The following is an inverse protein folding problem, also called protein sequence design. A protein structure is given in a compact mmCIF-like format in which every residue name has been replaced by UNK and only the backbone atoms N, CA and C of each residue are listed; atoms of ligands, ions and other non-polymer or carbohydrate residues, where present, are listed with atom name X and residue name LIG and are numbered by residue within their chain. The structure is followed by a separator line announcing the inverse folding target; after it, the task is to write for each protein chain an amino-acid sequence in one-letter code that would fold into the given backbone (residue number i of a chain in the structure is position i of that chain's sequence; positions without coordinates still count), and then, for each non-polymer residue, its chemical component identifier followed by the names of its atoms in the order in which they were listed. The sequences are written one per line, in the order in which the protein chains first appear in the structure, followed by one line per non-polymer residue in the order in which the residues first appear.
data_IF_494579360534
#
_entry.id   IF_494579360534
#
_cell.length_a   1.000
_cell.length_b   1.000
_cell.length_c   1.000
_cell.angle_alpha   90.00
_cell.angle_beta   90.00
_cell.angle_gamma   90.00
#
_symmetry.space_group_name_H-M   'P 1'
#
loop_
_entity.id
_entity.type
_entity.pdbx_description
1 polymer ?
#
# COMPACT_ATOMS: atom_id res chain seq x y z
N UNK A 1 -52.68 -27.71 17.52
CA UNK A 1 -51.53 -27.95 16.79
C UNK A 1 -50.04 -27.44 17.03
N UNK A 2 -49.34 -28.29 16.92
CA UNK A 2 -47.85 -27.80 17.54
C UNK A 2 -46.96 -27.16 16.61
N UNK A 3 -46.66 -25.99 16.46
CA UNK A 3 -46.33 -25.17 15.83
C UNK A 3 -44.57 -25.78 16.02
N UNK A 4 -44.22 -26.33 15.15
CA UNK A 4 -42.79 -27.13 15.07
C UNK A 4 -41.74 -26.15 15.08
N UNK A 5 -41.15 -25.82 16.26
CA UNK A 5 -39.70 -25.17 17.05
C UNK A 5 -38.91 -25.65 15.31
N UNK A 6 -38.76 -24.10 14.50
CA UNK A 6 -37.55 -24.87 13.71
C UNK A 6 -36.66 -24.37 14.39
N UNK A 7 -35.56 -25.40 14.69
CA UNK A 7 -34.09 -24.88 15.06
C UNK A 7 -33.55 -24.24 14.01
N UNK A 8 -33.17 -22.89 14.19
CA UNK A 8 -32.38 -22.14 13.78
C UNK A 8 -31.07 -22.54 13.59
N UNK A 9 -30.78 -23.72 12.80
CA UNK A 9 -29.18 -23.58 12.76
C UNK A 9 -28.37 -22.30 12.62
N UNK A 10 -27.63 -21.56 13.31
CA UNK A 10 -27.14 -20.62 13.20
C UNK A 10 -25.91 -20.65 12.72
N UNK A 11 -25.70 -20.61 11.39
CA UNK A 11 -24.94 -20.55 10.81
C UNK A 11 -23.23 -20.29 11.47
N UNK A 12 -22.32 -20.31 11.52
CA UNK A 12 -21.35 -19.32 11.75
C UNK A 12 -20.76 -18.47 10.59
N UNK A 13 -20.81 -17.06 11.55
CA UNK A 13 -20.38 -16.28 10.63
C UNK A 13 -19.09 -16.10 9.88
N UNK A 14 -17.97 -16.89 10.64
CA UNK A 14 -16.75 -17.06 10.36
C UNK A 14 -16.01 -18.62 10.55
N UNK A 15 -15.06 -18.74 9.93
CA UNK A 15 -14.50 -20.03 9.44
C UNK A 15 -12.81 -19.68 9.39
N UNK A 16 -12.38 -20.66 9.76
CA UNK A 16 -11.12 -20.80 10.16
C UNK A 16 -10.88 -21.86 8.24
N UNK A 17 -9.57 -21.02 7.45
CA UNK A 17 -9.10 -22.23 6.33
C UNK A 17 -7.87 -21.88 6.24
N UNK A 18 -7.12 -23.11 6.21
CA UNK A 18 -5.65 -23.67 6.86
C UNK A 18 -5.26 -22.22 7.42
N UNK A 19 -4.27 -21.19 7.19
CA UNK A 19 -3.88 -20.46 8.21
C UNK A 19 -4.63 -18.74 8.12
N UNK A 20 -6.30 -18.94 7.72
CA UNK A 20 -6.85 -17.78 7.46
C UNK A 20 -7.83 -17.38 8.06
N UNK A 21 -8.39 -16.39 8.52
CA UNK A 21 -9.59 -16.27 8.99
C UNK A 21 -10.67 -15.58 8.19
N UNK A 22 -11.64 -16.37 8.10
CA UNK A 22 -12.59 -15.52 7.06
C UNK A 22 -13.83 -15.40 7.63
N UNK A 23 -14.40 -14.47 7.50
CA UNK A 23 -15.97 -13.92 7.65
C UNK A 23 -17.37 -13.72 6.34
N UNK A 24 -17.82 -14.30 6.79
CA UNK A 24 -19.00 -14.20 5.61
C UNK A 24 -20.18 -13.65 5.72
N UNK A 25 -20.63 -12.71 5.47
CA UNK A 25 -21.82 -11.73 5.95
C UNK A 25 -23.02 -11.45 4.51
N UNK A 26 -24.01 -11.54 4.16
CA UNK A 26 -24.52 -11.55 3.01
C UNK A 26 -23.66 -12.33 1.99
N UNK A 27 -23.40 -11.12 0.80
CA UNK A 27 -22.15 -11.33 -0.20
C UNK A 27 -20.87 -10.98 0.33
N UNK A 28 -20.43 -10.40 1.11
CA UNK A 28 -19.27 -9.94 1.56
C UNK A 28 -18.36 -11.20 2.72
N UNK A 29 -17.18 -11.00 1.33
CA UNK A 29 -16.00 -11.48 2.16
C UNK A 29 -15.28 -10.84 2.20
N UNK A 30 -14.75 -11.46 3.63
CA UNK A 30 -13.58 -10.30 4.96
C UNK A 30 -12.30 -11.85 4.65
N UNK A 31 -11.34 -11.75 4.48
CA UNK A 31 -10.37 -12.49 4.95
C UNK A 31 -9.05 -11.71 5.27
N UNK A 32 -8.13 -12.58 6.56
CA UNK A 32 -7.73 -12.35 7.44
C UNK A 32 -6.60 -13.14 7.18
N UNK A 33 -5.44 -12.48 7.08
CA UNK A 33 -4.10 -14.00 6.75
C UNK A 33 -2.67 -13.20 7.25
N UNK A 34 -2.21 -13.80 8.11
CA UNK A 34 -0.58 -13.68 8.14
C UNK A 34 0.27 -13.17 6.89
N UNK A 35 1.05 -12.40 7.04
CA UNK A 35 2.28 -12.07 5.93
C UNK A 35 3.08 -11.67 6.30
N UNK A 36 4.18 -12.56 6.47
CA UNK A 36 5.42 -12.62 7.23
C UNK A 36 5.10 -12.27 8.63
N UNK A 37 6.41 -12.30 9.32
CA UNK A 37 6.46 -11.51 10.68
C UNK A 37 6.25 -10.66 11.47
N UNK A 38 4.79 -10.54 12.40
CA UNK A 38 4.32 -9.51 12.72
C UNK A 38 3.15 -8.78 12.24
N UNK A 39 2.69 -9.35 10.93
CA UNK A 39 1.64 -8.53 10.19
C UNK A 39 0.84 -9.00 9.77
N UNK A 40 -0.07 -8.74 9.35
CA UNK A 40 -1.73 -9.21 8.78
C UNK A 40 -2.09 -8.78 7.55
N UNK A 41 -2.89 -8.98 6.29
CA UNK A 41 -2.98 -8.66 5.27
C UNK A 41 -4.84 -9.01 5.43
N UNK A 42 -5.13 -7.82 4.81
CA UNK A 42 -6.68 -7.61 5.22
C UNK A 42 -7.50 -7.79 3.68
N UNK A 43 -8.13 -8.21 3.32
CA UNK A 43 -8.90 -8.58 1.64
C UNK A 43 -10.27 -8.61 2.02
N UNK A 44 -11.29 -7.46 1.48
CA UNK A 44 -12.39 -7.62 1.71
C UNK A 44 -12.98 -7.43 0.22
N UNK A 45 -14.18 -8.28 -0.35
CA UNK A 45 -14.94 -8.00 -1.39
C UNK A 45 -16.71 -8.57 -1.03
N UNK A 46 -17.09 -7.50 -1.72
CA UNK A 46 -18.54 -7.14 -1.78
C UNK A 46 -19.06 -8.79 -3.14
N UNK A 47 -18.91 -8.81 -3.32
CA UNK A 47 -19.18 -9.90 -4.22
C UNK A 47 -19.09 -11.55 -4.41
N UNK A 48 -18.25 -11.76 -3.43
CA UNK A 48 -17.77 -13.10 -2.81
C UNK A 48 -16.62 -13.59 -3.60
N UNK A 49 -15.94 -13.09 -4.21
CA UNK A 49 -14.56 -13.66 -4.77
C UNK A 49 -13.12 -12.40 -4.68
N UNK A 50 -12.16 -13.35 -4.06
CA UNK A 50 -10.94 -12.71 -3.70
C UNK A 50 -10.05 -13.14 -5.03
N UNK A 51 -9.19 -12.03 -5.36
CA UNK A 51 -7.72 -12.06 -6.50
C UNK A 51 -7.06 -13.14 -5.75
N UNK A 52 -6.72 -13.87 -6.70
CA UNK A 52 -5.29 -14.54 -6.19
C UNK A 52 -3.93 -13.75 -6.24
N UNK A 53 -3.84 -12.14 -6.33
CA UNK A 53 -2.92 -11.32 -6.81
C UNK A 53 -2.26 -11.05 -5.64
N UNK A 54 -1.31 -11.48 -5.52
CA UNK A 54 -0.41 -10.63 -4.63
C UNK A 54 -0.04 -8.78 -4.53
N UNK A 55 -0.15 -8.37 -5.60
CA UNK A 55 -0.15 -7.25 -6.27
C UNK A 55 1.79 -6.82 -5.93
N UNK A 56 1.77 -5.46 -4.94
CA UNK A 56 2.95 -5.44 -4.13
C UNK A 56 3.84 -6.33 -3.46
N UNK A 57 2.85 -7.03 -3.02
CA UNK A 57 3.28 -8.04 -1.82
C UNK A 57 4.00 -9.46 -2.53
N UNK A 58 5.24 -9.96 -1.98
CA UNK A 58 6.16 -10.92 -2.48
C UNK A 58 5.33 -12.20 -1.65
N UNK A 59 5.66 -13.73 -2.57
CA UNK A 59 4.81 -14.19 -1.78
C UNK A 59 6.14 -15.05 -1.30
N UNK A 60 5.69 -14.61 0.36
CA UNK A 60 6.44 -15.21 1.23
C UNK A 60 5.73 -16.22 2.29
N UNK A 61 7.04 -16.51 2.76
CA UNK A 61 6.76 -17.43 4.24
C UNK A 61 5.47 -17.01 5.02
N UNK A 62 4.20 -17.77 5.08
CA UNK A 62 3.34 -17.01 5.68
C UNK A 62 3.59 -18.16 7.28
N UNK A 63 3.98 -17.01 8.52
CA UNK A 63 4.04 -17.97 9.56
C UNK A 63 2.71 -18.44 10.30
N UNK A 64 2.78 -19.04 11.11
CA UNK A 64 1.25 -20.40 11.56
C UNK A 64 0.54 -19.14 12.36
N UNK A 65 -0.67 -18.43 11.93
CA UNK A 65 -1.26 -17.78 13.34
C UNK A 65 -2.02 -18.69 13.77
N UNK A 66 -2.44 -17.85 14.65
CA UNK A 66 -3.47 -18.23 15.85
C UNK A 66 -4.90 -17.93 15.49
N UNK A 67 -5.78 -18.64 15.51
CA UNK A 67 -6.72 -18.10 15.25
C UNK A 67 -8.39 -19.00 16.05
N UNK A 68 -8.96 -18.00 16.93
CA UNK A 68 -9.90 -17.96 17.71
C UNK A 68 -11.15 -17.80 17.74
N UNK A 69 -12.30 -18.08 17.56
CA UNK A 69 -13.81 -17.76 17.41
C UNK A 69 -14.85 -18.21 18.21
N UNK A 70 -15.04 -16.83 19.47
CA UNK A 70 -15.54 -17.07 20.86
C UNK A 70 -17.07 -16.68 20.44
N UNK A 71 -17.54 -17.46 21.11
CA UNK A 71 -18.66 -17.57 21.37
C UNK A 71 -19.45 -16.31 22.86
N UNK A 72 -19.85 -14.97 22.37
CA UNK A 72 -20.61 -13.87 23.25
C UNK A 72 -21.77 -13.89 23.34
N UNK A 73 -22.35 -13.33 24.67
CA UNK A 73 -23.43 -13.43 24.77
C UNK A 73 -23.72 -12.02 25.18
N UNK A 74 -24.77 -11.13 24.74
CA UNK A 74 -25.27 -9.97 25.46
C UNK A 74 -27.10 -9.93 25.36
N UNK A 75 -27.10 -9.04 26.73
CA UNK A 75 -28.27 -9.25 26.98
C UNK A 75 -29.07 -7.95 25.89
N UNK A 76 -30.28 -7.98 25.17
CA UNK A 76 -30.62 -7.46 24.71
C UNK A 76 -31.99 -7.19 24.95
N UNK A 77 -33.12 -6.32 25.07
CA UNK A 77 -34.74 -6.12 25.45
C UNK A 77 -35.30 -7.61 26.43
N UNK A 78 -34.17 -7.53 27.58
CA UNK A 78 -34.35 -8.83 28.46
C UNK A 78 -34.27 -10.21 27.83
N UNK A 79 -33.64 -10.15 26.59
CA UNK A 79 -32.96 -11.18 26.08
C UNK A 79 -31.66 -11.70 26.03
N UNK A 80 -31.20 -13.15 25.90
CA UNK A 80 -29.87 -13.14 25.77
C UNK A 80 -29.36 -13.72 24.77
N UNK A 81 -29.03 -13.15 23.89
CA UNK A 81 -28.34 -13.04 22.44
C UNK A 81 -27.40 -13.81 22.58
N UNK A 82 -27.09 -14.77 21.61
CA UNK A 82 -25.38 -15.41 21.27
C UNK A 82 -24.90 -14.85 19.70
N UNK A 83 -23.73 -14.28 19.99
CA UNK A 83 -22.88 -13.56 18.68
C UNK A 83 -21.64 -14.39 19.19
N UNK A 84 -21.02 -14.02 17.88
CA UNK A 84 -19.52 -14.80 17.73
C UNK A 84 -18.63 -13.29 17.55
N UNK A 85 -17.55 -13.68 17.67
CA UNK A 85 -16.43 -12.56 18.02
C UNK A 85 -15.09 -13.64 17.33
N UNK A 86 -14.12 -13.77 16.55
CA UNK A 86 -12.98 -13.90 15.96
C UNK A 86 -12.00 -13.16 16.25
N UNK A 87 -10.36 -13.92 16.68
CA UNK A 87 -9.54 -13.32 16.23
C UNK A 87 -8.27 -14.16 15.68
N UNK A 88 -7.23 -13.06 15.16
CA UNK A 88 -6.14 -13.91 14.57
C UNK A 88 -5.18 -13.03 15.12
N UNK A 89 -3.97 -13.59 15.47
CA UNK A 89 -2.75 -13.36 16.01
C UNK A 89 -1.38 -14.15 15.15
N UNK A 90 -0.73 -13.12 14.47
CA UNK A 90 0.27 -12.70 14.22
C UNK A 90 1.95 -12.17 14.95
N UNK A 91 2.20 -13.15 15.44
CA UNK A 91 3.21 -12.41 16.60
C UNK A 91 2.92 -10.98 17.11
N UNK A 92 3.41 -10.17 16.81
CA UNK A 92 3.55 -8.92 17.47
C UNK A 92 1.51 -8.34 17.25
N UNK A 93 1.28 -8.91 16.05
CA UNK A 93 -0.28 -8.19 15.25
C UNK A 93 -1.61 -9.16 15.66
N UNK A 94 -2.58 -8.96 16.78
CA UNK A 94 -3.38 -9.39 16.24
C UNK A 94 -4.90 -8.22 16.08
N UNK A 95 -5.72 -9.46 15.40
CA UNK A 95 -6.86 -8.92 14.81
C UNK A 95 -7.92 -9.48 15.36
N UNK A 96 -9.00 -7.97 15.93
CA UNK A 96 -10.23 -8.64 16.12
C UNK A 96 -11.46 -8.37 15.09
N UNK A 97 -12.43 -9.34 15.12
CA UNK A 97 -13.25 -8.85 14.23
C UNK A 97 -14.59 -9.40 14.70
N UNK A 98 -15.59 -8.59 14.97
CA UNK A 98 -16.98 -8.52 15.68
C UNK A 98 -17.67 -9.10 15.09
N UNK A 99 -18.98 -9.07 15.69
CA UNK A 99 -20.35 -9.88 15.03
C UNK A 99 -20.72 -8.66 13.86
N UNK A 100 -20.56 -7.29 14.18
CA UNK A 100 -21.17 -6.68 12.65
C UNK A 100 -19.81 -6.36 11.61
N UNK A 101 -18.94 -7.06 12.00
CA UNK A 101 -17.56 -7.03 10.80
C UNK A 101 -16.76 -6.07 11.30
N UNK A 102 -16.51 -5.50 11.81
CA UNK A 102 -15.79 -4.59 12.89
C UNK A 102 -14.56 -4.75 12.83
N UNK A 103 -13.32 -4.37 12.20
CA UNK A 103 -11.72 -5.08 12.23
C UNK A 103 -11.30 -3.66 13.54
N UNK A 104 -10.79 -4.81 14.76
CA UNK A 104 -10.24 -4.04 15.38
C UNK A 104 -8.20 -4.39 15.43
N UNK A 105 -7.39 -3.86 15.27
CA UNK A 105 -5.90 -4.58 15.61
C UNK A 105 -5.46 -3.54 16.91
N UNK A 106 -4.65 -4.90 17.63
CA UNK A 106 -4.02 -4.76 18.81
C UNK A 106 -2.22 -4.61 18.81
N UNK A 107 -1.60 -4.01 19.23
CA UNK A 107 -0.39 -4.44 19.96
C UNK A 107 -0.10 -6.01 20.80
N UNK A 108 1.02 -6.29 20.85
CA UNK A 108 1.49 -6.97 21.55
C UNK A 108 0.85 -7.00 23.40
N UNK A 109 1.05 -5.81 23.45
CA UNK A 109 0.40 -5.11 24.77
C UNK A 109 -1.10 -5.30 24.89
N UNK A 110 -2.02 -5.25 24.20
CA UNK A 110 -3.35 -5.28 24.47
C UNK A 110 -4.23 -4.15 23.82
N UNK A 111 -2.76 -2.75 23.41
CA UNK A 111 -2.68 -1.95 22.82
C UNK A 111 -3.37 -1.64 21.63
N UNK A 112 -5.18 -0.99 21.42
CA UNK A 112 -5.18 -0.71 20.17
C UNK A 112 -4.85 0.34 19.48
N UNK A 113 -4.49 -0.28 18.33
CA UNK A 113 -3.36 1.11 17.40
C UNK A 113 -4.47 1.35 16.22
N UNK A 114 -5.32 0.52 15.64
CA UNK A 114 -6.31 0.79 14.67
C UNK A 114 -7.30 0.28 14.70
N UNK A 115 -8.52 0.85 14.69
CA UNK A 115 -9.73 0.35 14.40
C UNK A 115 -10.73 1.23 13.08
N UNK A 116 -11.27 0.52 12.43
CA UNK A 116 -12.46 0.45 11.72
C UNK A 116 -13.71 1.36 12.11
N UNK A 117 -13.51 2.01 11.16
CA UNK A 117 -14.80 3.41 11.77
C UNK A 117 -16.19 2.89 10.86
N UNK A 118 -16.85 2.45 11.81
CA UNK A 118 -18.01 1.59 11.55
C UNK A 118 -18.82 2.30 12.18
N UNK A 119 -20.40 2.79 11.83
CA UNK A 119 -21.66 3.53 12.45
C UNK A 119 -22.29 3.14 12.22
N UNK A 120 -23.26 2.49 13.31
CA UNK A 120 -24.48 1.87 13.10
C UNK A 120 -25.69 2.18 13.28
N UNK A 121 -25.85 3.49 13.76
CA UNK A 121 -26.78 4.43 14.29
C UNK A 121 -26.12 5.64 14.64
N UNK A 122 -27.48 6.83 14.01
CA UNK A 122 -28.58 6.37 13.45
C UNK A 122 -28.22 6.99 12.24
N UNK A 123 -27.26 6.86 11.78
CA UNK A 123 -27.24 6.78 10.16
C UNK A 123 -25.65 5.48 9.64
N UNK A 124 -26.29 4.06 9.32
CA UNK A 124 -25.16 3.12 9.16
C UNK A 124 -24.43 3.73 7.68
N UNK A 125 -22.92 3.89 8.47
CA UNK A 125 -22.16 4.35 7.54
C UNK A 125 -20.78 3.00 7.62
N UNK A 126 -20.51 2.12 6.60
CA UNK A 126 -19.85 0.95 6.70
C UNK A 126 -18.80 1.07 6.86
N UNK A 127 -17.40 0.85 7.39
CA UNK A 127 -16.47 0.96 7.17
C UNK A 127 -15.84 0.59 5.80
N UNK A 128 -16.22 0.02 5.42
CA UNK A 128 -15.61 -0.76 3.76
C UNK A 128 -17.21 -0.51 2.70
N UNK A 129 -16.97 0.72 2.19
CA UNK A 129 -18.15 1.49 1.04
C UNK A 129 -17.45 1.05 -0.19
N UNK A 130 -17.99 0.13 -0.69
CA UNK A 130 -17.99 -0.23 -1.88
C UNK A 130 -19.38 0.52 -3.03
N UNK A 131 -19.19 1.23 -3.54
CA UNK A 131 -19.75 1.21 -4.66
C UNK A 131 -19.99 0.98 -6.05
N UNK A 132 -19.97 0.24 -7.14
CA UNK A 132 -20.54 -0.31 -8.02
C UNK A 132 -20.37 1.01 -9.26
N UNK A 133 -19.47 0.83 -10.19
CA UNK A 133 -19.45 1.70 -11.29
C UNK A 133 -19.50 1.23 -12.88
N UNK A 134 -19.56 2.41 -14.04
CA UNK A 134 -19.78 1.14 -15.19
C UNK A 134 -18.44 0.37 -15.33
N UNK A 135 -17.37 0.38 -14.92
CA UNK A 135 -16.69 -0.29 -15.80
C UNK A 135 -16.45 -1.98 -15.00
N UNK A 136 -17.74 -2.38 -14.22
CA UNK A 136 -18.10 -3.85 -13.30
C UNK A 136 -17.14 -3.96 -12.22
N UNK A 137 -16.36 -2.86 -11.46
CA UNK A 137 -15.50 -2.74 -10.60
C UNK A 137 -16.38 -2.05 -9.70
N UNK A 138 -15.71 -1.30 -8.62
CA UNK A 138 -16.37 -0.15 -7.61
C UNK A 138 -14.92 0.33 -7.45
N UNK A 139 -15.74 1.86 -6.63
CA UNK A 139 -15.39 2.60 -6.34
C UNK A 139 -15.22 2.35 -4.39
N UNK A 140 -13.93 1.82 -4.33
CA UNK A 140 -14.02 2.07 -2.77
C UNK A 140 -13.40 2.68 -1.94
N UNK A 141 -14.33 3.04 -0.71
CA UNK A 141 -13.72 4.23 0.48
C UNK A 141 -13.77 3.00 1.90
N UNK A 142 -12.22 3.55 2.46
CA UNK A 142 -12.15 3.15 3.48
C UNK A 142 -12.07 4.05 4.31
N UNK A 143 -12.75 3.66 5.66
CA UNK A 143 -12.41 4.28 6.90
C UNK A 143 -12.14 4.13 7.72
N UNK A 144 -10.91 4.44 8.90
CA UNK A 144 -10.10 4.25 10.28
C UNK A 144 -10.98 5.48 11.69
N UNK A 145 -11.46 4.57 12.54
CA UNK A 145 -10.92 5.65 13.71
C UNK A 145 -10.02 6.72 13.34
N UNK A 146 -9.46 7.70 14.08
CA UNK A 146 -8.38 8.89 13.66
C UNK A 146 -8.54 9.30 15.51
N UNK A 147 -7.14 8.90 15.63
CA UNK A 147 -6.88 9.85 16.70
C UNK A 147 -6.14 10.87 16.44
N UNK A 148 -7.07 12.29 17.09
CA UNK A 148 -6.07 14.12 16.32
C UNK A 148 -4.72 13.68 17.29
N UNK A 149 -4.11 13.35 17.80
CA UNK A 149 -2.32 13.20 18.57
C UNK A 149 -2.06 12.52 17.60
N UNK A 150 -2.22 11.24 17.19
CA UNK A 150 -1.35 10.13 16.55
C UNK A 150 -0.55 11.20 15.10
N UNK A 151 0.52 10.59 14.85
CA UNK A 151 1.50 11.55 14.01
C UNK A 151 1.76 10.13 12.67
N UNK A 152 1.51 10.79 11.64
CA UNK A 152 2.13 9.85 10.31
C UNK A 152 3.05 10.31 9.54
N UNK A 153 3.34 9.18 9.01
CA UNK A 153 4.62 9.35 8.22
C UNK A 153 5.03 8.61 7.29
N UNK A 154 5.21 9.22 5.64
CA UNK A 154 5.70 8.17 5.03
C UNK A 154 4.75 8.74 3.36
N UNK A 155 3.75 7.64 2.89
CA UNK A 155 2.94 7.94 1.46
C UNK A 155 4.37 8.63 0.41
N UNK A 156 5.18 8.28 0.22
CA UNK A 156 6.63 8.53 -1.07
C UNK A 156 6.81 9.98 -0.74
N UNK A 157 7.31 10.35 -1.82
CA UNK A 157 7.26 11.83 -1.78
C UNK A 157 6.30 12.93 -2.99
N UNK A 158 6.17 13.97 -1.81
CA UNK A 158 5.08 15.20 -2.16
C UNK A 158 5.89 16.28 -2.00
N UNK A 159 5.14 17.63 -2.97
CA UNK A 159 5.52 18.80 -2.85
C UNK A 159 5.28 19.61 -1.61
N UNK A 160 4.78 18.97 -0.13
CA UNK A 160 4.57 19.54 0.28
C UNK A 160 5.45 19.70 1.73
N UNK A 161 5.46 20.55 2.58
CA UNK A 161 6.46 20.73 3.80
C UNK A 161 6.22 20.21 5.23
N UNK A 162 5.23 18.91 5.16
CA UNK A 162 5.03 18.21 6.12
C UNK A 162 5.57 16.94 6.45
N UNK A 163 6.23 16.81 7.38
CA UNK A 163 6.75 15.18 7.93
C UNK A 163 5.72 14.58 8.52
N UNK A 164 4.88 15.48 9.17
CA UNK A 164 3.97 14.71 10.12
C UNK A 164 2.58 14.88 8.64
N UNK A 165 2.29 14.00 8.21
CA UNK A 165 0.94 13.91 7.70
C UNK A 165 -0.77 14.35 7.99
N UNK A 166 -0.73 14.01 9.82
CA UNK A 166 -2.41 14.38 10.27
C UNK A 166 -2.31 15.49 9.91
N UNK A 167 -3.76 15.46 9.18
CA UNK A 167 -4.43 16.62 8.79
C UNK A 167 -4.25 17.06 7.07
N UNK A 168 -3.41 15.93 6.62
CA UNK A 168 -3.24 16.26 5.02
C UNK A 168 -4.60 14.92 4.35
N UNK A 169 -4.65 15.63 3.12
CA UNK A 169 -5.37 14.71 2.12
C UNK A 169 -4.46 14.62 1.02
N UNK A 170 -4.02 13.13 0.28
CA UNK A 170 -2.51 13.06 -0.46
C UNK A 170 -3.36 12.26 -1.79
N UNK A 171 -3.26 13.19 -2.67
CA UNK A 171 -3.87 12.14 -4.39
C UNK A 171 -2.74 10.96 -4.17
N UNK A 172 -3.35 9.50 -4.24
CA UNK A 172 -2.39 8.35 -4.49
C UNK A 172 -2.38 8.07 -6.17
N UNK A 173 -1.88 9.23 -6.90
CA UNK A 173 -1.08 8.75 -8.24
C UNK A 173 0.18 9.48 -8.28
N UNK A 174 0.68 9.19 -10.00
CA UNK A 174 2.07 9.47 -9.95
C UNK A 174 1.73 11.06 -10.32
N UNK A 175 2.55 12.00 -10.26
CA UNK A 175 2.35 12.99 -11.19
C UNK A 175 4.22 13.39 -11.11
N UNK A 176 4.17 14.70 -12.27
CA UNK A 176 5.41 15.12 -12.31
C UNK A 176 5.80 15.81 -10.91
N UNK A 177 7.61 15.20 -10.41
CA UNK A 177 7.98 15.90 -9.30
C UNK A 177 7.36 15.21 -7.89
N UNK A 178 6.69 14.08 -7.82
CA UNK A 178 6.27 13.31 -6.99
C UNK A 178 5.96 11.82 -7.04
N UNK A 179 6.25 10.90 -6.22
CA UNK A 179 6.26 9.60 -6.26
C UNK A 179 5.75 8.91 -5.08
N UNK A 180 4.18 8.85 -5.20
CA UNK A 180 3.31 8.08 -4.56
C UNK A 180 3.83 6.25 -4.38
N UNK A 181 4.12 6.44 -2.80
CA UNK A 181 4.09 5.16 -2.18
C UNK A 181 3.12 4.70 -1.06
N UNK A 182 2.30 3.85 -1.18
CA UNK A 182 1.14 4.26 -0.44
C UNK A 182 1.23 3.09 0.66
N UNK A 183 1.90 3.63 1.62
CA UNK A 183 2.69 2.83 3.08
C UNK A 183 2.97 4.37 3.57
N UNK A 184 2.71 4.49 5.04
CA UNK A 184 2.78 5.01 6.05
C UNK A 184 2.91 4.00 7.23
N UNK A 185 4.10 5.24 8.24
CA UNK A 185 4.06 4.41 9.53
C UNK A 185 3.69 5.38 10.63
N UNK A 186 2.65 5.16 11.86
CA UNK A 186 1.81 5.75 13.17
C UNK A 186 3.31 5.95 13.95
N UNK A 187 2.94 6.63 15.05
CA UNK A 187 3.73 6.56 16.24
C UNK A 187 2.98 5.88 17.19
N UNK A 188 1.75 5.40 16.90
CA UNK A 188 1.46 3.90 17.57
C UNK A 188 1.74 2.84 17.04
N UNK A 189 3.05 2.57 16.73
CA UNK A 189 3.52 1.26 16.62
C UNK A 189 3.24 0.11 15.51
N UNK A 190 2.41 0.73 13.98
CA UNK A 190 2.34 0.30 13.29
C UNK A 190 3.03 0.61 11.94
N UNK A 191 2.26 -0.12 10.88
CA UNK A 191 2.88 0.44 9.53
C UNK A 191 1.31 0.02 8.77
N UNK A 192 1.09 1.06 7.91
CA UNK A 192 0.27 0.71 6.67
C UNK A 192 0.59 0.68 5.26
N UNK A 193 0.55 -0.55 4.66
CA UNK A 193 0.35 -0.50 3.52
C UNK A 193 -0.99 -0.64 2.50
N UNK A 194 -1.57 -0.02 2.01
CA UNK A 194 -2.80 0.22 0.77
C UNK A 194 -2.05 -0.25 -0.28
N UNK A 195 -2.64 -2.02 -0.50
CA UNK A 195 -2.07 -2.59 -1.86
C UNK A 195 -2.83 -2.85 -2.48
N UNK A 196 -3.77 -1.62 -3.17
CA UNK A 196 -4.59 -0.89 -4.31
C UNK A 196 -3.71 -0.86 -5.42
N UNK A 197 -3.47 -1.22 -6.78
CA UNK A 197 -3.11 -0.36 -7.26
C UNK A 197 -4.14 0.56 -8.80
N UNK A 198 -4.43 1.17 -7.41
CA UNK A 198 -5.68 2.40 -8.17
C UNK A 198 -4.99 3.83 -7.74
N UNK A 199 -5.79 4.74 -8.85
CA UNK A 199 -5.69 5.96 -8.65
C UNK A 199 -6.47 6.46 -7.45
N UNK A 200 -6.66 7.11 -6.50
CA UNK A 200 -7.45 7.71 -5.44
C UNK A 200 -7.17 8.55 -4.25
N UNK A 201 -7.26 8.57 -3.28
CA UNK A 201 -6.93 9.38 -2.35
C UNK A 201 -6.70 8.86 -0.92
N UNK A 202 -5.65 9.35 0.04
CA UNK A 202 -5.28 9.31 1.25
C UNK A 202 -5.57 10.50 2.12
N UNK A 203 -6.67 10.39 3.29
CA UNK A 203 -6.85 11.38 4.11
C UNK A 203 -6.76 11.16 5.66
N UNK A 204 -5.48 11.77 5.92
CA UNK A 204 -5.25 11.56 7.62
C UNK A 204 -6.13 12.51 8.48
N UNK A 205 -7.14 12.99 8.32
CA UNK A 205 -7.89 13.72 9.41
C UNK A 205 -7.87 13.53 10.98
N UNK A 206 -8.25 14.52 11.48
CA UNK A 206 -8.09 14.47 12.90
C UNK A 206 -9.53 13.43 13.43
N UNK A 207 -10.64 13.63 12.86
CA UNK A 207 -11.68 12.79 13.02
C UNK A 207 -11.93 11.65 12.55
N UNK A 208 -10.90 11.10 11.39
CA UNK A 208 -11.40 9.88 10.46
C UNK A 208 -10.50 10.02 9.50
N UNK A 209 -9.37 8.76 9.73
CA UNK A 209 -8.43 8.31 8.27
C UNK A 209 -9.20 7.64 7.50
N UNK A 210 -9.25 8.32 5.90
CA UNK A 210 -9.71 7.66 4.63
C UNK A 210 -8.90 7.19 3.78
N UNK A 211 -9.25 5.81 2.87
CA UNK A 211 -8.30 5.79 1.66
C UNK A 211 -9.61 5.15 1.06
N UNK A 212 -9.51 5.69 -0.46
CA UNK A 212 -10.31 5.77 -1.68
C UNK A 212 -9.54 5.04 -2.68
N UNK A 213 -9.88 4.39 -3.70
CA UNK A 213 -9.73 4.25 -4.68
C UNK A 213 -10.81 4.13 -6.10
N UNK A 214 -10.35 4.21 -6.80
CA UNK A 214 -11.29 5.33 -8.21
C UNK A 214 -11.86 3.60 -8.60
N UNK A 215 -11.52 2.69 -8.52
CA UNK A 215 -11.71 1.68 -9.37
C UNK A 215 -11.15 0.36 -8.77
N UNK A 216 -11.82 -0.43 -8.31
CA UNK A 216 -11.01 -1.97 -7.84
C UNK A 216 -12.18 -2.59 -7.55
N UNK A 217 -11.73 -3.93 -7.85
CA UNK A 217 -12.69 -5.12 -7.36
C UNK A 217 -12.82 -5.73 -5.75
N UNK A 218 -12.02 -5.61 -4.79
CA UNK A 218 -11.47 -6.04 -3.85
C UNK A 218 -10.62 -4.65 -3.06
N UNK A 219 -10.81 -4.58 -1.37
CA UNK A 219 -9.98 -3.87 -0.41
C UNK A 219 -9.01 -5.03 -0.47
N UNK A 220 -7.65 -4.51 -0.25
CA UNK A 220 -6.64 -4.97 0.45
C UNK A 220 -5.53 -3.87 0.80
N UNK A 221 -5.38 -4.69 2.25
CA UNK A 221 -4.42 -3.32 2.96
C UNK A 221 -3.72 -4.81 3.84
N UNK A 222 -1.94 -4.19 4.05
CA UNK A 222 -1.21 -4.75 4.92
C UNK A 222 -1.27 -4.06 6.14
N UNK A 223 -1.00 -4.40 7.10
CA UNK A 223 -0.95 -3.82 8.48
C UNK A 223 0.36 -4.46 9.11
N UNK A 224 1.39 -4.09 9.38
CA UNK A 224 2.56 -4.43 10.33
C UNK A 224 2.90 -3.98 11.89
N UNK A 225 3.05 -4.18 13.08
CA UNK A 225 2.90 -4.00 14.25
C UNK A 225 4.29 -4.14 15.02
N UNK A 226 4.68 -2.94 14.89
CA UNK A 226 6.27 -3.39 15.88
C UNK A 226 6.57 -2.34 16.50
N UNK A 227 7.42 -2.41 17.37
CA UNK A 227 7.59 -1.29 18.02
C UNK A 227 8.80 0.06 18.47
N UNK A 228 9.42 -0.04 17.15
CA UNK A 228 10.17 0.59 16.01
C UNK A 228 9.98 1.03 15.00
N UNK A 229 10.20 2.15 14.34
CA UNK A 229 10.29 2.46 13.12
C UNK A 229 11.14 1.78 11.83
N UNK A 230 12.21 1.33 12.71
CA UNK A 230 13.67 0.41 11.81
C UNK A 230 12.41 -1.27 11.59
N UNK A 231 12.19 -1.39 13.06
CA UNK A 231 11.11 -2.94 13.06
C UNK A 231 10.42 -2.79 11.66
N UNK A 232 9.73 -1.71 11.39
CA UNK A 232 8.44 -1.59 11.00
C UNK A 232 9.07 -1.65 9.55
N UNK A 233 10.01 -0.81 8.87
CA UNK A 233 10.23 -0.86 7.89
C UNK A 233 11.18 -2.11 7.24
N UNK A 234 12.09 -2.48 8.41
CA UNK A 234 12.57 -4.32 7.41
C UNK A 234 11.45 -4.87 7.51
N UNK A 235 10.19 -5.13 8.35
CA UNK A 235 9.08 -5.94 8.21
C UNK A 235 8.99 -6.11 6.71
N UNK A 236 8.39 -4.48 5.85
CA UNK A 236 7.76 -4.35 4.98
C UNK A 236 8.62 -4.38 4.20
N UNK A 237 9.76 -4.26 4.24
CA UNK A 237 10.64 -4.35 3.36
C UNK A 237 11.24 -6.17 2.69
N UNK A 238 10.93 -6.64 3.84
CA UNK A 238 10.29 -8.56 3.92
C UNK A 238 9.54 -8.74 2.70
N UNK A 239 8.20 -8.04 2.98
CA UNK A 239 7.17 -8.33 2.69
C UNK A 239 7.10 -7.88 1.16
N UNK A 240 7.97 -6.82 0.66
CA UNK A 240 7.20 -6.23 -0.72
C UNK A 240 8.91 -6.32 -1.71
N UNK A 241 10.23 -6.80 -0.83
CA UNK A 241 11.18 -6.49 -1.53
C UNK A 241 12.51 -5.65 -1.08
N UNK A 242 13.31 -6.10 -0.78
CA UNK A 242 14.53 -5.43 -0.52
C UNK A 242 15.05 -3.96 -1.43
N UNK A 243 15.20 -3.11 -1.42
CA UNK A 243 15.97 -1.99 -2.35
C UNK A 243 17.07 -2.81 -3.02
N UNK A 244 17.76 -2.54 -3.71
CA UNK A 244 19.72 -3.12 -4.47
C UNK A 244 20.46 -2.28 -3.62
N UNK A 245 21.30 -2.80 -2.98
CA UNK A 245 22.65 -1.71 -2.70
C UNK A 245 22.76 -0.65 -4.06
N UNK A 246 22.78 0.95 -3.84
CA UNK A 246 23.01 1.65 -4.63
C UNK A 246 24.55 1.75 -5.72
N UNK A 247 24.52 1.89 -6.43
CA UNK A 247 25.70 1.58 -7.57
C UNK A 247 26.35 2.95 -7.00
N UNK A 248 28.07 2.79 -6.62
CA UNK A 248 28.86 4.36 -6.45
C UNK A 248 28.94 5.20 -7.43
N UNK A 249 27.87 4.95 -8.74
CA UNK A 249 28.36 6.51 -9.93
C UNK A 249 26.96 7.43 -9.59
N UNK A 250 25.85 6.27 -8.97
CA UNK A 250 24.79 6.98 -8.61
C UNK A 250 25.14 8.09 -7.83
N UNK A 251 25.77 8.06 -6.79
CA UNK A 251 25.95 9.21 -5.55
C UNK A 251 27.32 10.45 -5.97
N UNK A 252 27.73 9.88 -7.22
CA UNK A 252 28.58 11.13 -8.11
C UNK A 252 27.43 12.48 -9.22
N UNK A 253 28.76 13.56 -9.57
CA UNK A 253 27.86 14.59 -10.24
C UNK A 253 26.96 13.81 -11.23
N UNK A 254 25.78 14.42 -11.61
CA UNK A 254 24.71 14.09 -12.30
C UNK A 254 25.01 15.33 -13.46
N UNK A 255 24.90 15.60 -14.67
CA UNK A 255 24.44 16.45 -15.79
C UNK A 255 23.60 16.66 -16.12
N UNK A 256 22.49 17.32 -16.14
CA UNK A 256 21.34 17.68 -16.63
C UNK A 256 21.36 18.75 -17.50
N UNK A 257 20.54 18.98 -18.74
CA UNK A 257 19.76 20.05 -19.22
C UNK A 257 18.64 19.60 -20.18
N UNK A 258 17.75 20.58 -19.83
CA UNK A 258 16.53 20.51 -20.33
C UNK A 258 16.10 21.60 -21.63
N UNK A 259 17.21 20.76 -22.71
CA UNK A 259 17.51 19.22 -22.90
C UNK A 259 18.66 19.37 -24.01
N UNK A 260 19.21 18.14 -24.14
CA UNK A 260 20.28 18.08 -25.57
C UNK A 260 19.65 17.32 -26.64
N UNK A 261 19.81 18.45 -27.92
CA UNK A 261 19.08 18.19 -28.90
C UNK A 261 19.39 17.30 -29.68
N UNK A 262 20.61 16.65 -29.84
CA UNK A 262 21.22 15.80 -30.72
C UNK A 262 22.73 14.82 -29.41
N UNK A 263 22.43 14.16 -29.88
CA UNK A 263 24.12 13.24 -29.69
C UNK A 263 25.40 13.97 -29.10
N UNK A 264 25.98 14.96 -30.84
CA UNK A 264 26.95 15.36 -30.91
C UNK A 264 26.71 17.16 -30.04
N UNK A 265 25.71 17.59 -29.46
CA UNK A 265 25.46 18.73 -28.36
C UNK A 265 25.75 17.82 -26.73
N UNK A 266 25.21 16.78 -26.29
CA UNK A 266 25.30 15.77 -25.73
C UNK A 266 27.05 15.52 -25.39
N UNK A 267 27.66 14.91 -26.32
CA UNK A 267 28.93 14.28 -26.03
C UNK A 267 29.89 15.56 -25.65
N UNK A 268 29.75 16.67 -26.88
CA UNK A 268 30.37 18.24 -26.56
C UNK A 268 30.63 18.25 -25.23
N UNK A 269 29.70 18.53 -24.39
CA UNK A 269 29.26 18.70 -23.02
C UNK A 269 30.47 17.59 -22.47
N UNK A 270 30.29 16.37 -22.55
CA UNK A 270 30.87 15.38 -21.68
C UNK A 270 32.03 15.30 -21.96
N UNK A 271 32.89 15.41 -23.36
CA UNK A 271 34.02 15.78 -23.18
C UNK A 271 34.44 17.18 -23.08
N UNK A 272 33.45 18.15 -22.63
CA UNK A 272 34.44 19.38 -22.33
C UNK A 272 34.55 18.90 -20.63
N UNK A 273 33.74 18.23 -19.61
CA UNK A 273 34.25 17.81 -18.29
C UNK A 273 35.08 17.32 -18.20
N UNK A 274 35.62 16.08 -19.63
CA UNK A 274 37.17 15.37 -19.65
C UNK A 274 38.30 16.50 -19.46
N UNK A 275 37.87 17.27 -20.65
CA UNK A 275 39.25 18.55 -20.39
C UNK A 275 39.71 19.33 -19.75
N UNK A 276 38.37 19.59 -18.94
CA UNK A 276 38.31 20.22 -17.84
C UNK A 276 38.92 19.61 -16.26
N UNK A 277 38.96 18.44 -16.58
CA UNK A 277 39.33 17.47 -15.42
C UNK A 277 38.59 17.80 -14.08
N UNK A 278 36.89 17.43 -14.73
CA UNK A 278 35.90 17.72 -14.00
C UNK A 278 35.28 16.58 -13.75
N UNK A 279 35.18 16.06 -12.44
CA UNK A 279 34.52 14.73 -12.39
C UNK A 279 32.75 14.74 -12.85
N UNK A 280 32.59 13.93 -13.67
CA UNK A 280 31.50 13.54 -14.05
C UNK A 280 30.45 11.94 -14.07
N UNK A 281 29.80 11.55 -13.13
CA UNK A 281 29.34 10.49 -13.09
C UNK A 281 28.36 9.94 -13.93
N UNK A 282 27.55 10.75 -14.09
CA UNK A 282 26.21 10.60 -15.13
C UNK A 282 26.29 11.82 -16.18
N UNK A 283 25.89 11.32 -17.32
CA UNK A 283 25.05 12.66 -18.13
C UNK A 283 23.54 12.30 -18.84
N UNK A 284 22.43 12.99 -18.15
CA UNK A 284 21.61 12.82 -18.87
C UNK A 284 20.88 13.32 -19.89
N UNK A 285 20.42 11.89 -20.61
CA UNK A 285 20.03 12.31 -21.77
C UNK A 285 18.32 12.75 -21.74
N UNK A 286 17.95 13.44 -21.64
CA UNK A 286 16.41 13.78 -21.36
C UNK A 286 15.73 13.38 -22.24
N UNK A 287 14.05 13.86 -21.92
CA UNK A 287 13.22 13.44 -22.82
C UNK A 287 13.09 14.21 -24.28
N UNK A 288 12.86 13.67 -24.86
CA UNK A 288 12.27 14.23 -26.60
C UNK A 288 14.20 13.47 -27.33
N UNK A 289 14.54 12.37 -26.47
CA UNK A 289 15.55 11.60 -27.96
C UNK A 289 14.82 10.57 -28.39
N UNK A 290 13.62 10.67 -28.05
CA UNK A 290 12.95 9.25 -29.64
C UNK A 290 11.76 10.13 -30.05
N UNK A 291 11.55 9.76 -31.32
CA UNK A 291 10.54 10.30 -32.34
C UNK A 291 9.29 10.60 -31.82
N UNK A 292 9.15 9.62 -30.73
CA UNK A 292 7.31 10.16 -30.57
C UNK A 292 7.36 10.03 -28.72
N UNK A 293 6.53 10.45 -28.31
CA UNK A 293 6.36 10.48 -26.70
C UNK A 293 6.11 9.45 -26.46
N UNK A 294 7.07 8.98 -25.51
CA UNK A 294 6.69 7.70 -24.87
C UNK A 294 7.37 6.17 -26.01
N UNK A 295 7.55 6.90 -26.73
CA UNK A 295 8.59 6.19 -27.72
C UNK A 295 9.88 5.45 -27.52
N UNK A 296 10.31 4.44 -26.52
CA UNK A 296 12.16 4.24 -25.73
C UNK A 296 12.52 4.29 -26.98
N UNK A 297 12.36 4.54 -27.79
CA UNK A 297 13.58 4.56 -29.09
C UNK A 297 14.40 5.58 -29.66
N UNK A 298 15.41 5.63 -29.38
CA UNK A 298 16.50 7.02 -29.99
C UNK A 298 15.92 7.21 -31.54
N UNK A 299 15.94 8.34 -31.42
CA UNK A 299 15.87 8.82 -33.16
C UNK A 299 16.94 9.27 -33.69
N UNK A 300 16.95 8.22 -34.74
CA UNK A 300 18.51 8.21 -35.42
C UNK A 300 18.75 9.57 -36.56
N UNK A 301 17.78 10.15 -36.41
CA UNK A 301 18.45 11.87 -37.58
C UNK A 301 18.96 12.56 -36.40
N UNK A 302 18.82 12.30 -34.83
CA UNK A 302 19.66 13.45 -34.03
C UNK A 302 20.55 12.70 -33.23
N UNK A 303 20.08 11.55 -33.24
CA UNK A 303 21.57 10.19 -32.70
C UNK A 303 21.50 9.07 -33.18
N UNK A 304 22.18 9.73 -33.93
CA UNK A 304 22.73 8.37 -35.14
C UNK A 304 23.35 7.30 -34.31
N UNK A 305 24.12 7.46 -33.21
CA UNK A 305 25.29 6.01 -32.91
C UNK A 305 24.96 6.15 -31.46
N UNK A 306 23.83 5.92 -31.04
CA UNK A 306 23.60 5.57 -29.11
C UNK A 306 24.65 4.92 -28.43
N UNK A 307 24.98 3.51 -29.69
CA UNK A 307 26.25 2.64 -28.75
C UNK A 307 27.66 2.90 -28.79
N UNK A 308 27.74 4.03 -29.86
CA UNK A 308 29.35 4.40 -29.55
C UNK A 308 29.21 5.31 -28.86
N UNK A 309 28.55 6.20 -29.00
CA UNK A 309 28.27 7.19 -27.50
C UNK A 309 28.06 6.78 -26.31
N UNK A 310 27.63 5.54 -25.98
CA UNK A 310 27.51 5.54 -24.52
C UNK A 310 29.06 4.51 -24.47
N UNK A 311 29.70 4.07 -25.21
CA UNK A 311 31.05 3.25 -24.94
C UNK A 311 31.71 4.27 -24.80
N UNK A 312 31.74 5.23 -25.34
CA UNK A 312 32.96 6.83 -25.40
C UNK A 312 33.07 7.19 -24.16
N UNK A 313 31.33 7.32 -23.27
CA UNK A 313 31.16 7.85 -22.27
C UNK A 313 31.50 6.93 -20.75
N UNK A 314 31.36 5.85 -21.10
CA UNK A 314 32.20 4.66 -20.13
C UNK A 314 33.40 4.83 -20.04
N UNK A 315 34.27 5.09 -21.32
CA UNK A 315 35.52 5.41 -21.64
C UNK A 315 35.90 6.45 -21.15
N UNK A 316 34.86 7.39 -21.14
CA UNK A 316 35.45 8.25 -20.03
C UNK A 316 35.07 8.45 -18.56
N UNK A 317 34.55 7.95 -17.89
CA UNK A 317 34.10 7.10 -16.54
C UNK A 317 32.55 7.71 -16.58
N UNK A 318 31.75 8.23 -17.17
CA UNK A 318 30.70 8.73 -17.75
C UNK A 318 29.68 7.63 -17.69
N UNK A 319 28.77 7.70 -17.27
CA UNK A 319 27.83 6.81 -17.43
C UNK A 319 26.25 7.56 -17.97
N UNK A 320 25.77 6.75 -18.96
CA UNK A 320 24.34 7.64 -19.66
C UNK A 320 23.15 7.23 -19.05
N UNK A 321 22.77 7.97 -17.94
CA UNK A 321 21.48 7.85 -17.20
C UNK A 321 20.37 8.06 -18.39
N UNK A 322 19.93 6.72 -18.69
CA UNK A 322 18.44 6.83 -19.88
C UNK A 322 17.60 7.19 -18.56
N UNK A 323 16.35 8.26 -18.70
CA UNK A 323 15.35 8.37 -18.19
C UNK A 323 14.01 7.14 -18.87
N UNK A 324 14.29 5.88 -17.60
CA UNK A 324 12.87 5.25 -18.26
C UNK A 324 11.87 5.87 -19.61
#
# INVERSE_FOLDING_TARGET
MSIAKYNEVTMSLFKKEENALIRFFNSEIVKIEPWGKNSLRVRATPDGRLSSKNRALLDINKEKAEITIEKKYEVKDGEKREHETAYIVNGNAKAEIDKNGKITVYNQRGEKILEEALRLQPLKTPARFFKANLLGNYQLTMSFESDPDERVFGMGQYQYPYLNLKGCTLEMAHRNSQASVPFFMSDKGYGFLWNLPAIGEATFGKNVTKFKAESTSELDYLIIVADTPKEIIETYMEAIGRSPMMPEYAMGFWQSKLRYRTQDELMAVARKYRELKIPLSVIVCDFFHWPHQGDFRFDYDYWPNPKEMTEELKEMGTINGKQP
#
